data_IF_693236393696
#
_entry.id   IF_693236393696
#
_cell.length_a   1.000
_cell.length_b   1.000
_cell.length_c   1.000
_cell.angle_alpha   90.00
_cell.angle_beta   90.00
_cell.angle_gamma   90.00
#
_symmetry.space_group_name_H-M   'P 1'
#
loop_
_entity.id
_entity.type
_entity.pdbx_description
1 polymer ?
#
# COMPACT_ATOMS: atom_id res chain seq x y z
N UNK A 1 12.84 -1.50 14.56
CA UNK A 1 13.49 -0.28 13.49
C UNK A 1 12.48 0.64 13.29
N UNK A 2 12.77 1.43 13.72
CA UNK A 2 12.17 3.10 13.65
C UNK A 2 11.63 3.34 12.59
N UNK A 3 9.69 3.71 12.60
CA UNK A 3 9.35 4.07 11.21
C UNK A 3 10.28 5.34 10.15
N UNK A 4 10.29 6.15 11.18
CA UNK A 4 11.30 7.43 10.76
C UNK A 4 12.36 7.28 10.39
N UNK A 5 13.31 6.05 10.90
CA UNK A 5 14.55 5.68 10.64
C UNK A 5 14.11 5.08 9.23
N UNK A 6 13.77 4.35 8.74
CA UNK A 6 13.24 3.37 7.88
C UNK A 6 12.92 4.11 6.48
N UNK A 7 12.01 5.18 6.69
CA UNK A 7 11.55 6.35 5.40
C UNK A 7 12.91 7.00 5.34
N UNK A 8 13.72 7.38 6.31
CA UNK A 8 14.54 8.34 5.98
C UNK A 8 15.59 7.31 5.20
N UNK A 9 16.21 6.13 5.50
CA UNK A 9 17.12 5.29 5.10
C UNK A 9 16.80 4.75 3.27
N UNK A 10 15.16 5.25 3.35
CA UNK A 10 14.45 5.19 1.54
C UNK A 10 15.27 6.12 0.59
N UNK A 11 15.38 7.64 1.43
CA UNK A 11 15.25 8.36 0.01
C UNK A 11 17.62 8.67 0.16
N UNK A 12 18.27 7.64 0.67
CA UNK A 12 19.10 7.16 0.17
C UNK A 12 19.58 6.64 -0.86
N UNK A 13 18.44 5.17 -0.94
CA UNK A 13 18.56 4.31 -1.37
C UNK A 13 18.00 4.23 -3.48
N UNK A 14 18.61 3.52 -3.97
CA UNK A 14 18.37 3.47 -5.63
C UNK A 14 16.58 3.53 -5.66
N UNK A 15 16.09 4.32 -6.65
CA UNK A 15 14.25 4.07 -6.73
C UNK A 15 13.85 2.68 -6.61
N UNK A 16 14.12 1.51 -7.46
CA UNK A 16 13.77 0.31 -7.12
C UNK A 16 13.43 -0.31 -5.75
N UNK A 17 14.54 -0.03 -4.83
CA UNK A 17 14.69 -0.81 -3.58
C UNK A 17 14.16 0.51 -2.64
N UNK A 18 13.94 2.07 -3.02
CA UNK A 18 13.20 2.76 -2.20
C UNK A 18 11.38 2.38 -2.31
N UNK A 19 11.37 2.21 -3.68
CA UNK A 19 9.57 1.78 -3.76
C UNK A 19 9.61 0.57 -3.01
N UNK A 20 10.24 -0.14 -3.32
CA UNK A 20 9.94 -1.50 -2.69
C UNK A 20 9.99 -1.69 -1.29
N UNK A 21 10.54 -0.57 -0.10
CA UNK A 21 10.80 -0.41 1.01
C UNK A 21 9.63 0.26 1.41
N UNK A 22 9.40 1.33 1.23
CA UNK A 22 7.53 1.87 0.95
C UNK A 22 6.60 1.52 0.49
N UNK A 23 6.89 0.73 -0.51
CA UNK A 23 5.22 -0.05 -0.59
C UNK A 23 5.32 -1.61 0.65
N UNK A 24 6.11 -1.81 1.02
CA UNK A 24 6.28 -3.09 1.69
C UNK A 24 6.02 -2.55 3.35
N UNK A 25 6.99 -1.20 4.11
CA UNK A 25 6.13 -0.62 4.89
C UNK A 25 4.70 -0.28 4.88
N UNK A 26 4.01 0.41 4.15
CA UNK A 26 2.89 0.82 3.57
C UNK A 26 1.70 -0.58 3.69
N UNK A 27 2.06 -1.68 3.21
CA UNK A 27 1.66 -3.06 3.77
C UNK A 27 1.43 -3.58 4.73
N UNK A 28 2.72 -2.80 5.62
CA UNK A 28 3.00 -3.66 7.23
C UNK A 28 2.02 -3.00 8.05
N UNK A 29 2.02 -1.97 7.87
CA UNK A 29 1.17 -0.81 8.49
C UNK A 29 -0.21 -0.72 8.37
N UNK A 30 -0.55 -1.09 7.38
CA UNK A 30 -2.21 -1.44 7.11
C UNK A 30 -2.85 -2.99 6.93
N UNK A 31 -1.86 -3.42 6.87
CA UNK A 31 -2.33 -4.98 6.14
C UNK A 31 -1.84 -6.11 6.15
N UNK A 32 -0.44 -5.83 7.46
CA UNK A 32 0.32 -7.21 8.17
C UNK A 32 -0.74 -8.05 9.01
N UNK A 33 -1.70 -7.97 9.44
CA UNK A 33 -2.74 -8.81 9.74
C UNK A 33 -3.81 -9.51 8.76
N UNK A 34 -4.20 -9.09 7.69
CA UNK A 34 -4.60 -9.11 6.75
C UNK A 34 -4.30 -10.77 5.71
N UNK A 35 -5.08 -11.33 5.22
CA UNK A 35 -4.75 -12.15 4.35
C UNK A 35 -3.64 -11.91 3.54
N UNK A 36 -2.89 -13.22 2.49
CA UNK A 36 -1.96 -12.58 1.36
C UNK A 36 -2.71 -11.24 0.36
N UNK A 37 -3.58 -12.05 -0.22
CA UNK A 37 -4.24 -11.31 -1.05
C UNK A 37 -5.26 -9.93 -1.04
N UNK A 38 -5.75 -9.78 1.01
CA UNK A 38 -5.55 -8.88 1.01
C UNK A 38 -4.42 -7.66 1.56
N UNK A 39 -3.22 -8.12 1.34
CA UNK A 39 -2.14 -7.46 1.54
C UNK A 39 -1.52 -6.66 -0.20
N UNK A 40 -1.48 -8.20 -0.70
CA UNK A 40 -1.60 -7.54 -2.24
C UNK A 40 -2.53 -6.39 -2.85
N UNK A 41 -3.70 -6.47 -2.24
CA UNK A 41 -5.18 -5.62 -3.26
C UNK A 41 -4.64 -3.85 -1.92
N UNK A 42 -3.92 -3.84 -0.92
CA UNK A 42 -3.54 -2.65 -0.59
C UNK A 42 -2.66 -2.25 -1.56
N UNK A 43 -0.95 -3.09 -1.75
CA UNK A 43 -0.30 -2.77 -2.58
C UNK A 43 -0.80 -1.96 -3.62
N UNK A 44 -1.70 -3.13 -4.81
CA UNK A 44 -2.25 -2.96 -5.97
C UNK A 44 -3.19 -1.28 -5.81
N UNK A 45 -3.94 -0.59 -4.68
CA UNK A 45 -4.40 0.34 -4.40
C UNK A 45 -3.15 1.52 -4.09
N UNK A 46 -1.88 1.06 -3.59
CA UNK A 46 -0.97 2.37 -3.46
C UNK A 46 -0.31 2.30 -5.17
N UNK A 47 0.24 1.11 -5.74
CA UNK A 47 0.44 1.31 -7.12
C UNK A 47 -0.38 1.94 -8.03
N UNK A 48 -1.72 1.76 -8.37
CA UNK A 48 -2.78 2.42 -9.11
C UNK A 48 -2.55 3.96 -8.94
N UNK A 49 -2.47 4.37 -7.33
CA UNK A 49 -2.78 5.49 -7.31
C UNK A 49 -1.24 6.06 -7.61
N UNK A 50 0.06 5.51 -7.76
CA UNK A 50 1.29 6.07 -8.53
C UNK A 50 0.92 6.05 -10.25
N UNK A 51 -0.09 5.12 -10.84
CA UNK A 51 0.06 4.88 -12.34
C UNK A 51 -0.59 6.58 -12.49
N UNK A 52 -1.84 7.12 -11.47
CA UNK A 52 -2.63 7.97 -11.97
C UNK A 52 -2.10 9.22 -11.56
N UNK A 53 -0.88 9.16 -11.00
CA UNK A 53 -0.25 10.71 -10.75
C UNK A 53 -0.49 11.15 -9.75
N UNK A 54 -1.26 11.37 -9.09
CA UNK A 54 -1.85 11.99 -7.71
C UNK A 54 -0.71 11.31 -6.49
N UNK A 55 -0.57 12.63 -6.69
CA UNK A 55 0.83 12.88 -5.22
C UNK A 55 1.89 12.22 -5.35
N UNK A 56 2.94 12.08 -7.06
CA UNK A 56 3.44 11.95 -7.21
C UNK A 56 4.13 11.08 -7.87
N UNK A 57 5.35 10.92 -8.81
CA UNK A 57 5.73 9.53 -9.87
C UNK A 57 6.34 8.55 -9.35
N UNK A 58 6.15 8.17 -8.01
CA UNK A 58 6.91 7.34 -7.28
C UNK A 58 5.98 6.53 -6.23
N UNK A 59 6.21 5.36 -5.68
CA UNK A 59 5.54 4.61 -5.06
C UNK A 59 5.80 5.52 -3.51
N UNK A 60 7.12 5.83 -2.82
CA UNK A 60 7.61 6.67 -2.06
C UNK A 60 6.07 7.76 -2.17
N UNK A 61 6.50 8.48 -2.93
CA UNK A 61 5.71 9.82 -2.75
C UNK A 61 4.07 9.55 -2.74
N UNK A 62 3.90 8.59 -3.17
CA UNK A 62 2.20 8.04 -2.81
C UNK A 62 1.83 7.98 -1.69
N UNK A 63 2.87 6.70 -0.78
CA UNK A 63 2.91 6.47 0.07
C UNK A 63 3.06 7.14 1.59
N UNK A 64 3.67 8.18 1.29
CA UNK A 64 4.53 9.32 2.01
C UNK A 64 3.06 10.66 1.77
N UNK A 65 2.43 10.76 0.77
CA UNK A 65 1.52 11.97 0.89
C UNK A 65 0.52 11.78 2.48
N UNK A 66 0.20 12.99 2.37
CA UNK A 66 -0.41 13.35 3.91
C UNK A 66 -1.97 12.54 3.88
N UNK A 67 -2.19 11.50 5.23
CA UNK A 67 -3.12 10.96 5.46
C UNK A 67 -3.87 10.35 4.07
N UNK A 68 -2.74 9.85 3.51
CA UNK A 68 -2.70 8.68 2.16
C UNK A 68 -3.26 7.42 2.95
N UNK A 69 -1.72 6.97 3.56
CA UNK A 69 -1.59 5.78 4.32
C UNK A 69 -1.05 6.26 5.72
N UNK A 70 -1.16 5.08 6.31
CA UNK A 70 -0.64 4.88 7.70
C UNK A 70 0.90 5.42 8.43
N UNK A 71 1.58 5.34 7.40
CA UNK A 71 2.86 5.75 6.85
C UNK A 71 2.87 7.08 6.96
N UNK A 72 2.06 7.89 7.20
CA UNK A 72 2.09 9.37 7.63
C UNK A 72 1.12 9.82 9.15
N UNK A 73 0.18 9.14 9.36
CA UNK A 73 -0.73 8.89 10.32
C UNK A 73 -0.01 8.15 11.55
N UNK A 74 1.17 7.55 11.71
CA UNK A 74 1.71 6.88 12.21
C UNK A 74 2.53 7.33 13.22
N UNK A 75 3.00 7.45 14.82
CA UNK A 75 4.00 8.21 14.74
C UNK A 75 5.56 7.25 14.11
N UNK A 76 6.52 8.13 13.96
CA UNK A 76 7.71 7.91 13.34
C UNK A 76 8.85 7.53 14.24
N UNK A 77 8.20 7.61 15.62
CA UNK A 77 8.92 6.84 16.68
C UNK A 77 8.22 5.63 17.20
N UNK A 78 7.28 4.95 15.88
CA UNK A 78 6.88 3.41 16.23
C UNK A 78 8.05 2.52 15.59
N UNK A 79 8.06 1.24 16.15
CA UNK A 79 9.21 0.50 15.56
C UNK A 79 8.44 -0.50 14.80
N UNK A 80 9.03 -0.93 13.88
CA UNK A 80 8.79 -1.99 13.39
C UNK A 80 9.41 -3.15 13.90
N UNK A 81 8.68 -4.25 14.53
CA UNK A 81 9.16 -5.20 15.56
C UNK A 81 8.78 -6.62 15.21
N UNK A 82 7.87 -6.86 14.39
CA UNK A 82 7.36 -7.94 13.73
C UNK A 82 8.00 -8.01 12.64
N UNK A 83 9.16 -8.81 12.61
CA UNK A 83 10.09 -9.09 11.62
C UNK A 83 9.71 -9.76 10.55
N UNK A 84 8.91 -10.97 11.23
CA UNK A 84 8.42 -11.87 9.98
C UNK A 84 7.14 -11.52 9.08
N UNK A 85 6.56 -10.73 9.59
CA UNK A 85 4.99 -9.85 8.99
C UNK A 85 5.81 -8.88 8.02
N UNK A 86 7.21 -8.16 8.52
CA UNK A 86 7.62 -7.42 7.76
C UNK A 86 8.28 -7.86 6.87
N UNK A 87 8.81 -9.35 6.43
CA UNK A 87 9.81 -9.83 5.34
C UNK A 87 8.55 -9.75 4.49
N UNK A 88 7.22 -10.63 5.10
CA UNK A 88 5.94 -10.96 4.09
C UNK A 88 5.66 -10.43 4.08
N UNK A 89 5.53 -8.79 4.38
CA UNK A 89 4.85 -7.43 3.56
C UNK A 89 6.10 -7.44 2.27
N UNK A 90 7.69 -7.12 2.55
CA UNK A 90 8.54 -7.40 1.76
C UNK A 90 8.55 -7.68 0.26
N UNK A 91 8.02 -9.56 1.04
CA UNK A 91 7.95 -10.32 -0.47
C UNK A 91 6.28 -9.81 -1.12
N UNK A 92 5.30 -9.21 -0.51
CA UNK A 92 4.39 -8.97 -1.21
C UNK A 92 4.33 -8.01 -1.99
N UNK A 93 5.38 -6.67 -1.71
CA UNK A 93 5.49 -5.43 -2.15
C UNK A 93 6.59 -5.83 -3.22
N UNK A 94 7.10 -6.79 -3.34
CA UNK A 94 8.39 -6.89 -4.31
C UNK A 94 7.31 -7.45 -5.27
N UNK A 95 6.50 -8.75 -4.94
CA UNK A 95 5.84 -9.46 -6.00
C UNK A 95 4.94 -8.15 -6.83
N UNK A 96 4.13 -7.46 -5.83
CA UNK A 96 3.49 -6.44 -6.60
C UNK A 96 3.94 -5.29 -7.65
N UNK A 97 5.00 -5.45 -7.22
CA UNK A 97 5.85 -4.03 -7.96
C UNK A 97 6.02 -4.55 -9.39
N UNK A 98 6.66 -6.31 -9.44
CA UNK A 98 6.79 -7.29 -10.69
C UNK A 98 5.51 -6.80 -11.08
N UNK A 99 4.68 -7.91 -10.88
CA UNK A 99 3.23 -7.74 -11.31
C UNK A 99 2.71 -6.42 -11.96
N UNK A 100 2.88 -5.17 -11.64
CA UNK A 100 2.79 -4.33 -12.14
C UNK A 100 3.86 -3.49 -13.38
N UNK A 101 4.80 -4.03 -13.43
CA UNK A 101 5.83 -3.73 -14.76
C UNK A 101 5.08 -4.96 -15.97
N UNK A 102 4.35 -5.71 -15.79
CA UNK A 102 3.38 -6.27 -16.65
C UNK A 102 2.75 -5.58 -17.84
N UNK A 103 2.12 -5.52 -19.23
CA UNK A 103 0.95 -5.29 -19.67
C UNK A 103 0.12 -5.54 -18.94
N UNK A 104 -0.80 -4.37 -19.14
CA UNK A 104 -2.55 -4.14 -18.02
C UNK A 104 -3.22 -5.55 -18.33
N UNK A 105 -3.42 -6.01 -19.65
CA UNK A 105 -4.34 -7.43 -19.42
C UNK A 105 -3.51 -8.55 -19.25
N UNK A 106 -2.23 -8.30 -18.79
CA UNK A 106 -1.11 -9.56 -17.69
C UNK A 106 -1.21 -9.61 -16.36
N UNK A 107 -1.43 -8.17 -16.02
CA UNK A 107 -1.61 -7.97 -14.76
C UNK A 107 -2.85 -8.75 -14.01
N UNK A 108 -2.13 -10.01 -12.72
CA UNK A 108 -3.41 -10.38 -11.58
C UNK A 108 -3.78 -8.90 -10.89
N UNK A 109 -5.05 -8.52 -11.17
CA UNK A 109 -5.59 -7.57 -10.56
C UNK A 109 -6.77 -8.70 -8.80
N UNK A 110 -6.57 -7.73 -7.97
CA UNK A 110 -7.47 -8.45 -6.96
C UNK A 110 -9.00 -7.35 -7.15
N UNK A 111 -8.18 -6.60 -7.15
CA UNK A 111 -9.22 -5.06 -6.91
C UNK A 111 -9.24 -3.83 -7.89
N UNK A 112 -9.39 -4.81 -9.10
CA UNK A 112 -9.49 -3.64 -10.30
C UNK A 112 -10.31 -2.55 -9.85
N UNK A 113 -10.15 -1.76 -10.53
CA UNK A 113 -10.27 -0.06 -10.39
C UNK A 113 -9.94 0.64 -9.24
N UNK A 114 -10.19 -0.31 -8.23
CA UNK A 114 -10.27 -0.04 -6.76
C UNK A 114 -9.24 1.24 -6.27
N UNK A 115 -9.58 2.40 -5.86
CA UNK A 115 -8.32 3.53 -5.41
C UNK A 115 -8.59 3.77 -4.53
N UNK A 116 -9.37 3.22 -3.21
CA UNK A 116 -9.86 3.58 -1.92
C UNK A 116 -9.89 2.25 -1.35
N UNK A 117 -9.01 2.41 0.01
CA UNK A 117 -10.22 1.39 1.13
C UNK A 117 -10.51 1.48 2.39
N UNK A 118 -11.09 1.00 2.67
CA UNK A 118 -11.53 1.48 4.08
C UNK A 118 -11.73 -0.07 5.04
N UNK A 119 -11.06 0.18 6.14
CA UNK A 119 -11.90 -1.00 7.30
C UNK A 119 -13.48 -1.50 7.09
N UNK A 120 -13.86 -2.43 7.43
CA UNK A 120 -15.38 -3.25 7.33
C UNK A 120 -16.17 -1.89 8.46
N UNK A 121 -15.65 -2.09 9.18
CA UNK A 121 -16.51 -1.48 10.70
C UNK A 121 -16.69 0.20 10.82
N UNK A 122 -16.08 0.94 9.17
CA UNK A 122 -16.42 2.29 9.23
C UNK A 122 -17.21 2.89 8.18
N UNK A 123 -18.16 3.68 7.68
CA UNK A 123 -18.56 4.18 6.46
C UNK A 123 -17.77 5.46 6.31
N UNK A 124 -16.63 5.77 5.45
CA UNK A 124 -15.95 6.94 4.99
C UNK A 124 -17.35 7.70 4.22
N UNK A 125 -17.05 9.13 4.68
CA UNK A 125 -18.12 10.24 3.75
C UNK A 125 -17.49 10.08 2.31
N UNK A 126 -16.90 9.55 1.94
CA UNK A 126 -16.08 9.52 0.56
C UNK A 126 -16.66 8.26 -0.02
N UNK A 127 -16.77 6.95 0.62
CA UNK A 127 -17.52 6.32 0.16
C UNK A 127 -18.80 5.91 -0.52
N UNK A 128 -19.63 6.87 -1.47
CA UNK A 128 -20.75 6.80 -1.71
C UNK A 128 -21.16 5.49 -3.15
N UNK A 129 -20.01 4.99 -3.51
CA UNK A 129 -20.20 3.92 -4.28
C UNK A 129 -20.64 2.58 -2.99
N UNK A 130 -20.62 1.54 -3.49
CA UNK A 130 -20.53 -0.30 -3.37
C UNK A 130 -19.09 -0.28 -3.36
N UNK A 131 -18.68 -0.90 -2.31
CA UNK A 131 -17.30 -1.97 -2.45
C UNK A 131 -17.14 -2.39 -3.78
N UNK A 132 -16.35 -2.68 -4.71
CA UNK A 132 -15.96 -3.60 -5.51
C UNK A 132 -15.72 -4.87 -5.02
N UNK A 133 -14.90 -4.85 -4.22
CA UNK A 133 -14.14 -6.25 -3.49
C UNK A 133 -14.25 -5.86 -1.72
N UNK A 134 -14.12 -6.66 -1.08
CA UNK A 134 -14.15 -6.74 0.24
C UNK A 134 -12.89 -7.93 0.51
N UNK A 135 -11.86 -8.13 1.55
CA UNK A 135 -11.27 -8.80 1.57
C UNK A 135 -10.53 -9.03 2.81
N UNK A 136 -10.48 -9.87 3.57
CA UNK A 136 -10.61 -9.62 5.38
C UNK A 136 -11.05 -8.44 5.60
N UNK A 137 -10.95 -7.67 6.19
CA UNK A 137 -11.23 -6.84 6.99
C UNK A 137 -11.50 -5.49 6.38
N UNK A 138 -11.04 -5.36 5.19
CA UNK A 138 -10.98 -4.16 4.36
C UNK A 138 -11.98 -4.29 2.77
N UNK A 139 -12.92 -3.33 2.85
CA UNK A 139 -13.61 -3.01 1.94
C UNK A 139 -13.05 -2.32 0.48
N UNK A 140 -12.91 -2.44 -0.62
CA UNK A 140 -12.53 -1.84 -1.42
C UNK A 140 -13.24 -0.98 -2.55
N UNK A 141 -12.79 0.12 -2.80
CA UNK A 141 -13.93 1.06 -3.20
C UNK A 141 -13.24 1.61 -5.08
N UNK A 142 -13.58 1.63 -5.81
CA UNK A 142 -13.69 2.92 -6.84
C UNK A 142 -14.55 3.92 -6.50
N UNK A 143 -13.79 5.24 -6.37
CA UNK A 143 -14.21 6.54 -6.50
C UNK A 143 -13.45 7.27 -7.24
N UNK A 144 -12.55 7.19 -7.77
CA UNK A 144 -12.12 8.40 -8.98
C UNK A 144 -11.98 7.38 -10.37
#
# INVERSE_FOLDING_TARGET
MKLSLLLWLTTLMPQPVADQACLATTVYLEARSQPTDGQLAVAEVALRRRDRGHYGDTVCKVVTAPHQFATTTTSGSFEISNLPAFVKAWDVAGNSIHNWQLPLAQRRMLVPHADHFATTTISPSWSHNRPSVTIGDHAFYAVN
#
